data_IF_049416010419
#
_entry.id   IF_049416010419
#
_cell.length_a   1.000
_cell.length_b   1.000
_cell.length_c   1.000
_cell.angle_alpha   90.00
_cell.angle_beta   90.00
_cell.angle_gamma   90.00
#
_symmetry.space_group_name_H-M   'P 1'
#
loop_
_entity.id
_entity.type
_entity.pdbx_description
1 polymer ?
#
# COMPACT_ATOMS: atom_id res chain seq x y z
N UNK A 1 -13.44 -16.89 4.76
CA UNK A 1 -13.07 -18.02 4.30
C UNK A 1 -11.83 -17.23 3.27
N UNK A 2 -11.56 -18.26 2.78
CA UNK A 2 -10.47 -17.28 1.06
C UNK A 2 -11.09 -16.43 0.01
N UNK A 3 -12.06 -16.58 0.42
CA UNK A 3 -12.70 -15.99 -0.45
C UNK A 3 -12.75 -14.22 -0.22
N UNK A 4 -12.97 -14.20 0.95
CA UNK A 4 -13.09 -12.92 1.88
C UNK A 4 -11.89 -12.05 1.94
N UNK A 5 -10.79 -13.00 1.81
CA UNK A 5 -9.55 -12.18 2.03
C UNK A 5 -9.07 -11.84 0.80
N UNK A 6 -9.67 -12.44 -0.63
CA UNK A 6 -9.38 -12.18 -2.18
C UNK A 6 -9.91 -11.05 -2.52
N UNK A 7 -11.42 -10.69 -2.22
CA UNK A 7 -12.15 -9.64 -1.88
C UNK A 7 -11.97 -8.42 -1.69
N UNK A 8 -10.76 -8.35 -0.31
CA UNK A 8 -10.08 -7.38 0.31
C UNK A 8 -8.96 -6.95 -0.47
N UNK A 9 -8.42 -7.63 -0.97
CA UNK A 9 -6.59 -7.98 -1.25
C UNK A 9 -6.55 -6.64 -2.17
N UNK A 10 -7.56 -6.24 -3.29
CA UNK A 10 -7.54 -5.00 -4.13
C UNK A 10 -7.49 -3.46 -3.51
N UNK A 11 -8.44 -3.57 -2.69
CA UNK A 11 -8.11 -1.95 -2.38
C UNK A 11 -7.61 -2.18 -1.17
N UNK A 12 -7.11 -3.52 -0.38
CA UNK A 12 -6.34 -3.12 0.13
C UNK A 12 -4.76 -2.58 -0.25
N UNK A 13 -4.31 -3.16 -1.18
CA UNK A 13 -3.23 -2.65 -1.77
C UNK A 13 -3.10 -1.64 -2.56
N UNK A 14 -4.27 -0.93 -3.00
CA UNK A 14 -4.01 0.36 -3.06
C UNK A 14 -3.99 1.08 -1.93
N UNK A 15 -4.57 1.29 -0.69
CA UNK A 15 -4.57 2.19 0.30
C UNK A 15 -2.94 1.75 1.28
N UNK A 16 -2.44 0.61 0.77
CA UNK A 16 -1.07 0.41 1.31
C UNK A 16 0.05 0.97 0.49
N UNK A 17 -0.27 0.46 -0.30
CA UNK A 17 1.31 1.27 -1.62
C UNK A 17 1.05 3.00 -1.77
N UNK A 18 -0.01 3.58 -1.99
CA UNK A 18 -0.13 5.02 -2.26
C UNK A 18 -0.60 5.85 -0.60
N UNK A 19 -1.53 5.06 0.29
CA UNK A 19 -2.14 5.98 1.44
C UNK A 19 -1.34 5.95 2.76
N UNK A 20 -1.27 4.55 2.97
CA UNK A 20 -0.54 4.30 4.30
C UNK A 20 0.81 4.73 4.07
N UNK A 21 0.89 5.52 5.44
CA UNK A 21 1.98 6.67 5.92
C UNK A 21 3.11 5.46 6.91
N UNK A 22 4.66 5.51 6.58
CA UNK A 22 5.11 4.89 6.91
C UNK A 22 6.55 5.38 7.75
N UNK A 23 6.94 4.95 8.80
CA UNK A 23 7.79 6.04 10.07
C UNK A 23 8.87 5.51 8.88
N UNK A 24 9.59 4.59 8.63
CA UNK A 24 10.42 4.40 8.01
C UNK A 24 10.81 5.71 6.80
N UNK A 25 9.78 5.83 6.12
CA UNK A 25 9.92 7.00 4.98
C UNK A 25 9.80 8.27 5.50
N UNK A 26 9.67 8.38 6.95
CA UNK A 26 9.37 9.73 6.96
C UNK A 26 7.31 10.31 6.79
N UNK A 27 6.82 9.34 7.37
CA UNK A 27 5.35 9.47 7.37
C UNK A 27 5.16 9.97 5.79
N UNK A 28 5.99 9.04 5.00
CA UNK A 28 5.21 9.15 3.28
C UNK A 28 4.98 7.79 2.99
N UNK A 29 4.32 7.23 1.70
CA UNK A 29 3.55 5.88 1.69
C UNK A 29 4.58 5.10 0.58
N UNK A 30 4.40 4.29 0.67
CA UNK A 30 5.45 2.87 0.30
C UNK A 30 5.68 3.48 -1.12
N UNK A 31 4.72 4.34 -2.29
CA UNK A 31 5.22 4.36 -3.66
C UNK A 31 6.07 5.45 -3.85
N UNK A 32 6.34 6.39 -2.85
CA UNK A 32 7.39 7.22 -2.78
C UNK A 32 8.80 6.86 -2.70
N UNK A 33 8.96 5.67 -2.44
CA UNK A 33 10.32 5.28 -2.90
C UNK A 33 10.97 4.65 -4.59
N UNK A 34 9.98 4.91 -5.27
CA UNK A 34 9.80 4.40 -6.59
C UNK A 34 11.01 5.74 -7.18
N UNK A 35 11.87 5.66 -8.39
CA UNK A 35 12.35 6.56 -8.76
C UNK A 35 11.79 6.70 -9.97
N UNK A 36 11.85 7.90 -10.98
CA UNK A 36 11.17 8.49 -12.11
C UNK A 36 11.88 7.10 -12.98
N UNK A 37 11.38 6.19 -14.18
CA UNK A 37 11.64 5.74 -15.20
C UNK A 37 12.25 6.50 -16.62
#
# INVERSE_FOLDING_TARGET
SNQERTAALAPWLEHYNNERRHSALGGKPPISRLLPT
#
